data_IF_622851130097
#
_entry.id   IF_622851130097
#
_cell.length_a   1.000
_cell.length_b   1.000
_cell.length_c   1.000
_cell.angle_alpha   90.00
_cell.angle_beta   90.00
_cell.angle_gamma   90.00
#
_symmetry.space_group_name_H-M   'P 1'
#
loop_
_entity.id
_entity.type
_entity.pdbx_description
1 polymer ?
#
# COMPACT_ATOMS: atom_id res chain seq x y z
N UNK A 1 -11.59 1.26 -39.73
CA UNK A 1 -11.48 1.99 -38.26
C UNK A 1 -10.36 2.62 -38.13
N UNK A 2 -10.46 3.87 -38.51
CA UNK A 2 -9.25 5.17 -37.90
C UNK A 2 -9.62 5.60 -36.51
N UNK A 3 -8.33 4.99 -36.08
CA UNK A 3 -8.04 5.83 -34.53
C UNK A 3 -7.91 7.12 -34.89
N UNK A 4 -8.30 8.11 -34.72
CA UNK A 4 -7.78 9.41 -34.58
C UNK A 4 -7.18 9.62 -33.31
N UNK A 5 -5.80 9.81 -32.76
CA UNK A 5 -4.97 10.12 -32.17
C UNK A 5 -5.62 11.53 -31.26
N UNK A 6 -5.63 11.19 -30.33
CA UNK A 6 -6.15 12.50 -29.51
C UNK A 6 -4.83 12.91 -28.41
N UNK A 7 -4.74 14.48 -28.68
CA UNK A 7 -3.79 15.26 -28.18
C UNK A 7 -3.39 15.22 -26.76
N UNK A 8 -2.88 14.32 -26.00
CA UNK A 8 -2.48 13.62 -24.49
C UNK A 8 -2.58 11.99 -24.70
N UNK A 9 -2.50 11.64 -25.79
CA UNK A 9 -2.29 9.82 -25.36
C UNK A 9 -1.44 9.66 -25.48
N UNK A 10 -0.02 10.35 -25.63
CA UNK A 10 1.27 9.60 -25.13
C UNK A 10 1.52 9.46 -23.51
N UNK A 11 0.70 10.67 -23.24
CA UNK A 11 0.98 11.07 -21.50
C UNK A 11 -0.47 10.36 -20.85
N UNK A 12 -1.47 9.69 -21.54
CA UNK A 12 -2.45 8.89 -21.26
C UNK A 12 -1.48 7.70 -21.09
N UNK A 13 -0.66 7.00 -21.91
CA UNK A 13 -0.48 6.16 -21.92
C UNK A 13 1.20 5.55 -21.45
N UNK A 14 1.78 6.83 -21.56
CA UNK A 14 3.42 7.08 -19.97
C UNK A 14 2.32 6.68 -18.50
N UNK A 15 1.60 7.58 -18.17
CA UNK A 15 0.92 7.36 -16.93
C UNK A 15 0.27 5.92 -16.73
N UNK A 16 -0.25 5.32 -17.62
CA UNK A 16 -1.14 3.78 -17.49
C UNK A 16 0.25 2.83 -17.86
N UNK A 17 1.35 2.94 -17.97
CA UNK A 17 2.56 2.17 -17.72
C UNK A 17 2.95 2.06 -16.57
N UNK A 18 3.20 3.33 -16.22
CA UNK A 18 3.90 3.33 -14.86
C UNK A 18 2.89 3.15 -14.10
N UNK A 19 1.50 3.46 -13.88
CA UNK A 19 0.92 2.85 -12.74
C UNK A 19 0.71 1.11 -12.86
N UNK A 20 0.99 0.82 -14.19
CA UNK A 20 1.06 -0.90 -14.14
C UNK A 20 2.50 -1.29 -13.49
N UNK A 21 3.18 -0.70 -13.40
CA UNK A 21 4.34 -0.93 -13.12
C UNK A 21 4.12 -1.27 -11.52
N UNK A 22 4.15 -2.72 -11.96
CA UNK A 22 4.33 -3.26 -10.19
C UNK A 22 4.99 -2.66 -9.00
N UNK A 23 4.98 -2.59 -7.88
CA UNK A 23 5.43 -1.65 -6.87
C UNK A 23 6.64 -3.01 -6.74
N UNK A 24 8.16 -2.16 -6.48
CA UNK A 24 9.19 -3.07 -6.55
C UNK A 24 8.65 -4.46 -5.15
N UNK A 25 9.44 -5.13 -5.57
CA UNK A 25 9.03 -6.36 -4.80
C UNK A 25 9.98 -6.18 -3.19
N UNK A 26 9.00 -5.76 -2.18
CA UNK A 26 9.40 -5.00 -1.49
C UNK A 26 8.88 -5.30 0.02
N UNK A 27 9.13 -6.55 0.76
CA UNK A 27 8.43 -6.97 2.09
C UNK A 27 7.77 -5.71 2.82
N UNK A 28 6.75 -5.38 3.10
CA UNK A 28 6.26 -4.02 4.64
C UNK A 28 7.96 -3.84 5.34
N UNK A 29 8.32 -5.70 5.85
CA UNK A 29 9.32 -5.04 7.41
C UNK A 29 10.65 -4.56 6.44
N UNK A 30 10.85 -4.27 5.29
CA UNK A 30 12.11 -4.09 4.56
C UNK A 30 11.38 -2.18 4.28
N UNK A 31 10.86 -2.07 3.82
CA UNK A 31 9.76 -0.82 3.82
C UNK A 31 9.82 -0.28 4.78
N UNK A 32 9.47 -0.69 5.72
CA UNK A 32 9.41 -0.20 7.72
C UNK A 32 10.88 -0.01 8.00
N UNK A 33 11.89 -0.89 7.22
CA UNK A 33 13.36 -0.63 7.47
C UNK A 33 13.77 0.69 7.13
N UNK A 34 13.71 0.63 5.66
CA UNK A 34 13.44 2.12 5.11
C UNK A 34 13.19 3.34 5.42
N UNK A 35 11.70 3.30 5.51
CA UNK A 35 11.33 4.92 5.48
C UNK A 35 10.59 5.01 7.35
N UNK A 36 10.48 3.43 7.82
CA UNK A 36 9.71 4.06 9.24
C UNK A 36 11.00 5.24 10.09
N UNK A 37 9.58 6.26 10.92
CA UNK A 37 10.21 6.55 12.12
C UNK A 37 9.02 6.54 12.93
N UNK A 38 10.09 6.55 14.15
CA UNK A 38 8.84 6.57 15.22
C UNK A 38 8.92 7.68 15.98
N UNK A 39 8.01 8.48 16.20
CA UNK A 39 7.80 9.54 17.25
C UNK A 39 7.99 9.29 18.88
N UNK A 40 8.43 10.24 19.07
CA UNK A 40 8.75 10.43 20.83
C UNK A 40 7.27 10.13 21.72
N UNK A 41 6.62 10.07 20.65
CA UNK A 41 4.81 10.76 21.45
C UNK A 41 4.22 9.28 21.32
N UNK A 42 4.88 8.69 20.31
CA UNK A 42 3.96 7.25 20.32
C UNK A 42 4.84 5.80 19.87
N UNK A 43 6.50 6.44 20.71
CA UNK A 43 7.56 4.93 21.46
C UNK A 43 8.23 5.66 22.54
N UNK A 44 8.10 4.78 23.00
CA UNK A 44 9.59 5.35 24.76
C UNK A 44 10.72 5.08 23.69
N UNK A 45 11.34 4.53 22.29
CA UNK A 45 12.08 4.85 22.06
C UNK A 45 12.26 5.42 20.17
N UNK A 46 12.10 6.68 20.37
CA UNK A 46 12.28 7.52 19.25
C UNK A 46 13.20 7.43 18.12
N UNK A 47 12.92 7.48 16.79
CA UNK A 47 13.80 7.42 15.92
C UNK A 47 13.72 6.52 14.60
N UNK A 48 14.36 5.74 13.91
CA UNK A 48 14.34 4.96 12.77
C UNK A 48 13.83 3.89 13.18
N UNK A 49 12.79 3.27 12.89
CA UNK A 49 12.39 1.96 12.71
C UNK A 49 13.36 0.92 12.07
N UNK A 50 13.53 -0.26 12.94
CA UNK A 50 14.53 -1.33 13.02
C UNK A 50 13.73 -2.70 13.27
N UNK A 51 13.24 -3.13 12.28
CA UNK A 51 12.74 -4.57 12.36
C UNK A 51 13.85 -5.72 13.58
N UNK A 52 15.05 -5.55 13.44
CA UNK A 52 16.20 -6.08 13.93
C UNK A 52 15.81 -6.18 15.75
N UNK A 53 14.95 -5.21 16.02
CA UNK A 53 14.02 -5.05 17.29
C UNK A 53 13.44 -5.24 17.78
N UNK A 54 12.17 -5.54 16.74
CA UNK A 54 11.13 -6.41 17.15
C UNK A 54 11.05 -7.75 16.36
N UNK A 55 12.21 -8.61 15.86
CA UNK A 55 11.72 -9.94 15.09
C UNK A 55 11.09 -10.63 14.51
N UNK A 56 10.08 -10.93 15.99
CA UNK A 56 8.72 -11.60 15.90
C UNK A 56 7.84 -10.60 14.73
N UNK A 57 7.65 -9.46 14.42
CA UNK A 57 6.74 -8.77 13.82
C UNK A 57 6.89 -9.22 12.39
N UNK A 58 8.33 -9.52 12.13
CA UNK A 58 8.92 -9.61 10.74
C UNK A 58 8.14 -10.49 9.95
N UNK A 59 7.76 -11.79 10.21
CA UNK A 59 6.34 -12.52 10.12
C UNK A 59 5.06 -12.26 9.31
N UNK A 60 4.86 -11.21 10.14
CA UNK A 60 3.62 -10.93 10.35
C UNK A 60 3.54 -9.95 9.23
N UNK A 61 4.88 -9.10 9.33
CA UNK A 61 4.86 -7.80 8.38
C UNK A 61 5.02 -8.73 6.46
N UNK A 62 5.92 -9.31 6.90
CA UNK A 62 5.79 -10.11 5.35
C UNK A 62 4.43 -10.85 4.91
N UNK A 63 3.74 -11.38 5.85
CA UNK A 63 2.54 -12.18 5.28
C UNK A 63 1.48 -10.67 4.89
N UNK A 64 1.62 -9.76 5.19
CA UNK A 64 0.70 -8.39 5.07
C UNK A 64 1.09 -8.20 3.93
N UNK A 65 2.78 -8.44 3.06
CA UNK A 65 3.26 -7.56 1.63
C UNK A 65 2.14 -8.15 0.58
N UNK A 66 1.75 -7.36 -0.35
CA UNK A 66 0.65 -7.82 -1.51
C UNK A 66 1.42 -9.15 -1.87
N UNK A 67 2.24 -9.45 -1.67
CA UNK A 67 2.95 -10.65 -2.68
C UNK A 67 2.81 -11.87 -1.88
N UNK A 68 2.36 -11.60 -0.13
CA UNK A 68 1.94 -13.03 0.42
C UNK A 68 0.97 -13.95 -0.45
N UNK A 69 0.87 -15.26 0.05
CA UNK A 69 0.09 -15.83 -0.40
C UNK A 69 -1.12 -15.85 0.25
N UNK A 70 -1.06 -14.77 1.50
CA UNK A 70 -2.05 -15.20 2.41
C UNK A 70 -3.11 -14.15 2.08
N UNK A 71 -4.51 -14.33 2.03
CA UNK A 71 -5.54 -13.61 1.60
C UNK A 71 -6.17 -12.73 2.80
N UNK A 72 -5.65 -11.06 2.79
CA UNK A 72 -5.99 -9.89 2.91
C UNK A 72 -7.75 -9.60 2.85
N UNK A 73 -8.47 -9.93 3.85
CA UNK A 73 -10.11 -10.06 3.57
C UNK A 73 -10.23 -8.43 3.57
N UNK A 74 -10.11 -7.75 2.89
CA UNK A 74 -10.90 -6.42 2.64
C UNK A 74 -12.76 -6.08 2.53
N UNK A 75 -12.82 -6.45 4.20
CA UNK A 75 -14.15 -6.65 3.68
C UNK A 75 -14.77 -4.58 3.54
N UNK A 76 -15.20 -4.22 2.47
CA UNK A 76 -15.92 -2.83 2.71
C UNK A 76 -17.62 -3.26 3.09
N UNK A 77 -17.06 -2.61 4.52
CA UNK A 77 -18.81 -2.35 4.87
C UNK A 77 -19.54 -1.34 4.68
N UNK A 78 -20.36 -1.66 3.53
CA UNK A 78 -21.31 -0.83 2.78
C UNK A 78 -22.36 -0.52 3.94
N UNK A 79 -22.42 0.68 4.84
CA UNK A 79 -23.63 1.38 5.32
C UNK A 79 -24.86 1.81 4.29
N UNK A 80 -26.19 1.37 4.67
CA UNK A 80 -26.96 2.08 4.00
C UNK A 80 -27.38 3.35 4.05
N UNK A 81 -27.31 3.98 2.82
CA UNK A 81 -27.39 5.35 3.35
C UNK A 81 -28.73 6.19 3.19
N UNK A 82 -29.86 5.53 3.57
CA UNK A 82 -31.15 6.00 3.71
C UNK A 82 -32.18 5.00 4.72
N UNK A 83 -32.16 5.59 5.53
CA UNK A 83 -32.81 5.04 6.60
C UNK A 83 -33.81 6.63 7.20
N UNK A 84 -34.51 7.40 6.74
CA UNK A 84 -35.43 8.78 7.37
C UNK A 84 -36.16 9.76 6.38
N UNK A 85 -36.78 8.84 5.20
CA UNK A 85 -37.90 9.53 5.08
C UNK A 85 -39.42 9.47 5.67
N UNK A 86 -39.55 10.18 6.88
CA UNK A 86 -41.31 9.94 6.77
C UNK A 86 -41.64 11.02 7.66
#
# INVERSE_FOLDING_TARGET
MQIENYEGALEIERAWREGLTPDPLLAVSEWADRHGILSSKASAEPGRWRTSRTPYLKAIMDCLSPMSPIELQRGVRALPINAGAS
#
